data_IF_138436566814
#
_entry.id   IF_138436566814
#
_cell.length_a   1.000
_cell.length_b   1.000
_cell.length_c   1.000
_cell.angle_alpha   90.00
_cell.angle_beta   90.00
_cell.angle_gamma   90.00
#
_symmetry.space_group_name_H-M   'P 1'
#
loop_
_entity.id
_entity.type
_entity.pdbx_description
1 polymer ?
#
# COMPACT_ATOMS: atom_id res chain seq x y z
N UNK A 1 -13.92 -2.31 10.07
CA UNK A 1 -12.57 -2.66 9.01
C UNK A 1 -11.86 -2.24 8.52
N UNK A 2 -10.78 -1.51 8.14
CA UNK A 2 -9.89 -1.84 6.96
C UNK A 2 -9.85 -1.22 5.98
N UNK A 3 -10.62 0.12 6.15
CA UNK A 3 -10.78 0.63 4.66
C UNK A 3 -9.55 1.40 3.99
N UNK A 4 -8.71 1.29 5.05
CA UNK A 4 -6.91 1.63 4.71
C UNK A 4 -6.32 0.49 3.75
N UNK A 5 -6.92 -0.94 4.16
CA UNK A 5 -6.69 -1.65 3.28
C UNK A 5 -7.28 -2.03 2.05
N UNK A 6 -8.19 -1.30 1.89
CA UNK A 6 -8.51 -1.59 0.84
C UNK A 6 -8.78 -0.59 -0.33
N UNK A 7 -7.69 0.50 0.05
CA UNK A 7 -7.15 1.95 -0.75
C UNK A 7 -5.75 1.54 -0.67
N UNK A 8 -5.36 0.77 -0.24
CA UNK A 8 -3.81 -0.24 -0.51
C UNK A 8 -3.68 -1.07 -1.57
N UNK A 9 -5.23 -1.91 -1.39
CA UNK A 9 -5.16 -2.58 -2.75
C UNK A 9 -5.57 -2.18 -3.65
N UNK A 10 -6.93 -1.04 -3.60
CA UNK A 10 -6.99 -0.47 -4.91
C UNK A 10 -5.45 0.41 -5.84
N UNK A 11 -4.69 0.98 -4.63
CA UNK A 11 -3.82 1.38 -5.57
C UNK A 11 -2.76 0.68 -5.74
N UNK A 12 -2.53 -0.73 -5.29
CA UNK A 12 -1.82 -1.55 -5.57
C UNK A 12 -2.48 -2.28 -6.88
N UNK A 13 -3.33 -2.66 -7.22
CA UNK A 13 -3.88 -3.26 -8.61
C UNK A 13 -3.91 -2.37 -9.38
N UNK A 14 -4.08 -1.03 -9.12
CA UNK A 14 -3.46 -0.15 -10.15
C UNK A 14 -2.59 -0.20 -11.09
N UNK A 15 -1.50 0.20 -9.84
CA UNK A 15 -0.13 0.19 -10.25
C UNK A 15 0.35 -1.39 -10.97
N UNK A 16 -0.10 -2.47 -10.72
CA UNK A 16 0.34 -4.11 -11.48
C UNK A 16 -0.26 -3.40 -12.92
N UNK A 17 -1.85 -3.33 -13.32
CA UNK A 17 -2.47 -2.95 -14.88
C UNK A 17 -1.28 -1.74 -15.10
N UNK A 18 -0.76 -0.90 -14.44
CA UNK A 18 0.10 0.08 -15.22
C UNK A 18 1.17 -0.25 -15.67
N UNK A 19 1.63 -1.28 -14.93
CA UNK A 19 3.26 -1.52 -15.32
C UNK A 19 2.81 -3.20 -16.20
N UNK A 20 1.86 -3.62 -16.29
CA UNK A 20 1.64 -4.35 -16.95
C UNK A 20 1.51 -3.87 -18.53
N UNK A 21 0.30 -2.74 -18.82
CA UNK A 21 0.31 -1.74 -19.95
C UNK A 21 1.60 -1.54 -20.59
N UNK A 22 2.40 -0.46 -19.61
CA UNK A 22 3.84 -0.51 -20.41
C UNK A 22 4.53 -2.01 -20.45
N UNK A 23 4.52 -2.89 -19.98
CA UNK A 23 5.41 -3.97 -20.89
C UNK A 23 4.91 -4.91 -22.13
N UNK A 24 3.19 -4.28 -21.78
CA UNK A 24 2.91 -5.09 -23.25
C UNK A 24 2.77 -4.07 -24.16
N UNK A 25 3.16 -2.89 -23.96
CA UNK A 25 3.30 -1.66 -25.25
C UNK A 25 2.13 -1.22 -25.31
N UNK A 26 0.91 -1.30 -24.84
CA UNK A 26 -0.64 -1.14 -25.31
C UNK A 26 -1.22 -0.13 -24.61
N UNK A 27 -2.31 0.04 -25.23
CA UNK A 27 -3.09 1.45 -24.73
C UNK A 27 -2.05 2.77 -24.26
N UNK A 28 -1.51 2.92 -25.30
CA UNK A 28 -0.26 4.50 -24.97
C UNK A 28 -1.22 5.63 -23.70
N UNK A 29 -2.50 6.17 -24.25
CA UNK A 29 -3.61 7.38 -24.13
C UNK A 29 -4.09 6.72 -22.29
N UNK A 30 -4.20 5.34 -21.73
CA UNK A 30 -3.90 4.92 -20.45
C UNK A 30 -3.07 4.86 -19.65
N UNK A 31 -1.78 4.92 -20.03
CA UNK A 31 -0.49 4.74 -19.71
C UNK A 31 -0.16 6.23 -19.01
N UNK A 32 -0.51 6.86 -20.17
CA UNK A 32 -0.37 8.18 -19.92
C UNK A 32 -1.43 8.79 -18.76
N UNK A 33 -2.62 8.75 -18.85
CA UNK A 33 -3.42 8.72 -17.69
C UNK A 33 -2.95 8.31 -16.08
N UNK A 34 -2.89 7.37 -16.35
CA UNK A 34 -1.79 6.23 -14.99
C UNK A 34 -1.19 6.91 -14.52
N UNK A 35 -0.19 7.43 -15.43
CA UNK A 35 1.54 7.91 -14.46
C UNK A 35 1.24 9.38 -14.27
N UNK A 36 0.55 10.73 -15.14
CA UNK A 36 0.46 11.67 -14.42
C UNK A 36 -0.55 11.96 -13.24
N UNK A 37 -2.18 10.21 -13.04
CA UNK A 37 -3.15 10.40 -11.49
C UNK A 37 -2.28 9.42 -10.90
N UNK A 38 -0.78 8.85 -11.21
CA UNK A 38 -0.37 8.16 -10.08
C UNK A 38 0.24 8.68 -8.66
N UNK A 39 0.83 9.72 -8.65
CA UNK A 39 1.35 10.33 -7.40
C UNK A 39 -0.15 11.03 -6.67
N UNK A 40 -0.73 11.06 -7.06
CA UNK A 40 -2.07 11.82 -6.51
C UNK A 40 -2.85 10.01 -5.62
N UNK A 41 -2.63 9.34 -6.55
CA UNK A 41 -3.60 7.94 -6.03
C UNK A 41 -2.32 7.37 -5.12
N UNK A 42 -0.74 7.58 -4.75
CA UNK A 42 0.19 7.61 -4.15
C UNK A 42 -0.65 8.55 -2.36
N UNK A 43 -0.34 9.65 -3.02
CA UNK A 43 -0.88 10.37 -2.15
C UNK A 43 -2.24 10.44 -1.01
N UNK A 44 -2.56 9.73 -1.55
CA UNK A 44 -4.19 9.36 -1.33
C UNK A 44 -4.21 8.35 -0.69
N UNK A 45 -3.67 7.55 -0.85
CA UNK A 45 -3.33 5.67 -0.08
C UNK A 45 -2.19 6.26 0.95
N UNK A 46 -1.38 6.71 0.86
CA UNK A 46 -0.44 7.66 2.28
C UNK A 46 -1.44 8.33 3.26
N UNK A 47 -2.20 9.09 3.03
CA UNK A 47 -3.10 9.53 3.75
C UNK A 47 -4.04 9.14 3.79
N UNK A 48 -4.79 7.82 3.95
CA UNK A 48 -5.64 7.04 4.27
C UNK A 48 -4.56 5.60 5.19
N UNK A 49 -3.81 5.37 4.99
CA UNK A 49 -2.86 4.80 5.59
C UNK A 49 -3.04 5.64 6.96
N UNK A 50 -2.24 7.01 7.46
CA UNK A 50 -1.73 7.57 8.27
C UNK A 50 -2.77 7.79 9.16
N UNK A 51 -4.31 7.98 8.36
CA UNK A 51 -5.70 8.55 9.26
C UNK A 51 -6.12 7.41 9.64
N UNK A 52 -5.81 5.88 9.59
CA UNK A 52 -6.22 4.86 9.60
C UNK A 52 -6.68 5.03 11.93
N UNK A 53 -7.66 4.65 12.02
CA UNK A 53 -7.16 4.33 13.86
C UNK A 53 -6.69 3.47 14.25
N UNK A 54 -5.63 3.10 14.11
CA UNK A 54 -4.99 1.85 14.41
C UNK A 54 -4.62 2.10 15.67
N UNK A 55 -5.81 1.07 16.89
CA UNK A 55 -5.19 0.78 18.18
C UNK A 55 -3.77 0.26 18.18
N UNK A 56 -2.73 1.12 18.60
CA UNK A 56 -1.29 0.61 18.93
C UNK A 56 -1.26 0.59 20.68
N UNK A 57 -1.55 -1.33 20.55
CA UNK A 57 -1.25 -1.57 22.23
C UNK A 57 -0.06 -1.73 22.62
N UNK A 58 1.09 -1.70 22.09
CA UNK A 58 2.26 -1.63 22.34
C UNK A 58 3.02 -0.45 22.10
N UNK A 59 3.81 -0.26 22.77
CA UNK A 59 4.65 0.80 22.78
C UNK A 59 6.22 0.68 21.64
N UNK A 60 6.69 1.65 21.42
CA UNK A 60 7.47 1.54 20.04
C UNK A 60 8.64 0.80 20.86
N UNK A 61 9.21 1.24 21.77
CA UNK A 61 10.41 0.06 22.76
C UNK A 61 9.81 -1.48 22.76
N UNK A 62 8.66 -1.42 23.05
CA UNK A 62 8.17 -2.84 23.28
C UNK A 62 8.09 -3.57 21.85
N UNK A 63 7.66 -3.17 20.95
CA UNK A 63 7.85 -3.59 19.30
C UNK A 63 9.18 -3.68 18.95
N UNK A 64 10.48 -2.53 19.07
CA UNK A 64 11.76 -2.66 18.89
C UNK A 64 12.46 -3.92 19.37
N UNK A 65 12.44 -4.78 20.19
CA UNK A 65 13.16 -5.15 21.65
C UNK A 65 12.33 -6.45 21.10
N UNK A 66 11.31 -6.87 20.60
CA UNK A 66 10.51 -8.38 20.61
C UNK A 66 11.45 -9.10 20.13
N UNK A 67 12.54 -9.73 20.62
CA UNK A 67 12.68 -11.11 20.48
C UNK A 67 11.38 -11.73 20.39
N UNK A 68 11.07 -12.33 19.66
CA UNK A 68 9.42 -13.01 19.45
C UNK A 68 9.62 -14.88 19.31
N UNK A 69 10.14 -15.04 21.57
CA UNK A 69 10.45 -16.20 21.23
C UNK A 69 9.29 -17.55 20.78
N UNK A 70 7.80 -16.95 21.16
CA UNK A 70 7.04 -17.41 20.23
C UNK A 70 7.14 -18.20 18.90
N UNK A 71 7.78 -17.52 17.99
CA UNK A 71 8.34 -18.11 16.58
C UNK A 71 9.33 -18.36 16.36
N UNK A 72 10.18 -19.00 17.53
CA UNK A 72 11.30 -20.19 17.75
C UNK A 72 11.19 -21.08 18.19
N UNK A 73 10.06 -21.47 18.24
CA UNK A 73 9.62 -22.57 18.64
C UNK A 73 8.31 -23.55 17.45
N UNK A 74 9.13 -23.96 16.64
CA UNK A 74 8.89 -24.49 15.31
C UNK A 74 9.84 -25.72 15.29
#
# INVERSE_FOLDING_TARGET
>A
MKNYLQVVGIVTGILIVFVTLIQLEVALPLIWLLFISGPALILWMFWAVLAAPVEINETFEEQWYQDRPDLLKG
#
